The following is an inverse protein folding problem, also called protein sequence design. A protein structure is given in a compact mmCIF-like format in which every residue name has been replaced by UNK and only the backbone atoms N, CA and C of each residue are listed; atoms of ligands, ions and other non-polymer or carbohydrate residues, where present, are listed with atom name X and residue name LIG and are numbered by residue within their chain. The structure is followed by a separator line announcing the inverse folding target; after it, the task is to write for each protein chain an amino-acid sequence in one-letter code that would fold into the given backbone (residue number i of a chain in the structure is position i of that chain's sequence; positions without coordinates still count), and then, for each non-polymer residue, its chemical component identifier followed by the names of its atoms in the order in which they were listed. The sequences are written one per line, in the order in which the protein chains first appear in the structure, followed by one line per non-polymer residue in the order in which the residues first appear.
data_IF_069599093989
#
_entry.id   IF_069599093989
#
_cell.length_a   1.000
_cell.length_b   1.000
_cell.length_c   1.000
_cell.angle_alpha   90.00
_cell.angle_beta   90.00
_cell.angle_gamma   90.00
#
_symmetry.space_group_name_H-M   'P 1'
#
loop_
_entity.id
_entity.type
_entity.pdbx_description
1 polymer ?
#
# COMPACT_ATOMS: atom_id res chain seq x y z
N UNK A 1 -15.05 -5.13 -1.82
CA UNK A 1 -14.71 -5.54 -1.06
C UNK A 1 -13.60 -4.68 -0.51
N UNK A 2 -13.68 -4.75 0.55
CA UNK A 2 -12.65 -3.72 0.86
C UNK A 2 -11.03 -4.22 1.64
N UNK A 3 -9.68 -4.33 0.88
CA UNK A 3 -8.55 -5.20 1.53
C UNK A 3 -8.85 -4.84 2.62
N UNK A 4 -8.38 -6.00 3.47
CA UNK A 4 -7.29 -6.09 4.84
C UNK A 4 -6.73 -4.72 5.30
N UNK A 5 -7.30 -4.61 6.42
CA UNK A 5 -6.41 -3.18 7.24
C UNK A 5 -5.62 -3.73 7.98
N UNK A 6 -4.36 -3.58 7.24
CA UNK A 6 -3.05 -3.63 7.68
C UNK A 6 -2.41 -2.47 7.98
N UNK A 7 -1.72 -2.34 9.42
CA UNK A 7 -1.55 -1.50 10.02
C UNK A 7 -0.35 -0.73 9.45
N UNK A 8 0.21 -0.69 8.45
CA UNK A 8 1.50 -0.55 7.65
C UNK A 8 1.18 0.75 6.94
N UNK A 9 2.19 1.48 6.75
CA UNK A 9 2.39 2.42 5.52
C UNK A 9 2.07 2.10 3.93
N UNK A 10 1.40 2.11 3.31
CA UNK A 10 1.76 1.52 2.02
C UNK A 10 2.53 1.19 1.07
N UNK A 11 3.46 2.26 1.41
CA UNK A 11 5.13 2.12 0.74
C UNK A 11 5.24 0.47 1.45
N UNK A 12 5.57 0.53 2.80
CA UNK A 12 6.15 -0.85 3.53
C UNK A 12 5.43 -1.91 3.14
N UNK A 13 4.02 -1.95 2.66
CA UNK A 13 3.26 -3.10 2.64
C UNK A 13 3.60 -3.47 1.35
N UNK A 14 3.74 -2.74 -0.08
CA UNK A 14 4.32 -3.48 -0.84
C UNK A 14 5.92 -3.56 -0.76
N UNK A 15 6.50 -3.00 -0.16
CA UNK A 15 8.04 -3.47 0.01
C UNK A 15 7.69 -5.33 0.75
N UNK A 16 6.75 -5.29 1.81
CA UNK A 16 6.70 -6.84 2.05
C UNK A 16 6.09 -7.84 1.02
N UNK A 17 5.55 -7.11 0.21
CA UNK A 17 4.71 -8.10 -1.20
C UNK A 17 6.31 -8.44 -2.26
N UNK A 18 6.98 -7.23 -2.38
CA UNK A 18 8.30 -7.63 -3.21
C UNK A 18 8.65 -8.81 -2.53
N UNK A 19 9.38 -8.53 -1.44
CA UNK A 19 9.81 -9.25 -0.57
C UNK A 19 9.38 -11.17 -0.58
N UNK A 20 8.37 -11.04 -0.36
CA UNK A 20 7.78 -12.24 -0.31
C UNK A 20 7.71 -12.94 -1.81
N UNK A 21 7.43 -11.87 -2.99
CA UNK A 21 7.32 -12.21 -4.23
C UNK A 21 8.97 -13.04 -4.43
N UNK A 22 9.91 -12.22 -3.88
CA UNK A 22 11.82 -12.92 -4.15
C UNK A 22 11.80 -13.56 -3.63
N UNK A 23 11.31 -14.21 -2.44
CA UNK A 23 11.01 -15.28 -1.57
C UNK A 23 10.67 -16.82 -1.85
N UNK A 24 9.28 -16.59 -2.96
CA UNK A 24 8.80 -17.46 -3.56
C UNK A 24 9.75 -17.74 -4.81
N UNK A 25 10.07 -16.98 -5.30
CA UNK A 25 11.21 -16.87 -6.59
C UNK A 25 12.08 -18.06 -6.17
N UNK A 26 12.67 -17.75 -5.26
CA UNK A 26 13.89 -18.43 -4.55
C UNK A 26 13.69 -19.81 -4.26
N UNK A 27 12.52 -19.74 -3.54
CA UNK A 27 12.23 -21.68 -3.32
C UNK A 27 12.25 -22.26 -4.67
N UNK A 28 11.00 -21.56 -5.18
CA UNK A 28 11.10 -22.09 -6.92
C UNK A 28 12.65 -22.57 -7.22
N UNK A 29 13.09 -22.03 -7.46
CA UNK A 29 14.33 -22.31 -7.95
C UNK A 29 15.30 -23.59 -7.24
N UNK A 30 14.77 -23.80 -6.08
CA UNK A 30 15.59 -24.59 -5.30
C UNK A 30 14.69 -25.59 -5.05
N UNK A 31 13.39 -25.60 -5.52
CA UNK A 31 12.35 -26.84 -5.41
C UNK A 31 11.85 -27.26 -3.97
N UNK A 32 12.03 -25.69 -3.05
CA UNK A 32 11.42 -26.19 -1.96
C UNK A 32 10.13 -26.10 -1.51
N UNK A 33 9.81 -27.13 -0.55
CA UNK A 33 8.29 -26.97 -0.04
C UNK A 33 7.86 -25.68 0.51
N UNK A 34 6.72 -24.99 0.30
CA UNK A 34 5.74 -23.63 0.70
C UNK A 34 4.61 -24.17 1.39
N UNK A 35 3.92 -23.48 2.57
CA UNK A 35 2.71 -23.63 3.09
C UNK A 35 2.88 -24.60 4.61
N UNK A 36 4.22 -25.29 4.06
CA UNK A 36 4.63 -26.45 5.75
C UNK A 36 5.72 -26.80 5.27
N UNK A 37 6.59 -26.29 6.19
CA UNK A 37 8.23 -26.89 6.51
C UNK A 37 8.26 -28.54 6.88
N UNK A 38 8.78 -28.78 5.27
CA UNK A 38 9.48 -30.07 4.66
C UNK A 38 9.67 -31.03 6.46
N UNK A 39 10.20 -30.82 7.17
CA UNK A 39 11.01 -31.75 7.94
C UNK A 39 9.53 -31.75 9.32
N UNK A 40 8.89 -30.42 9.76
CA UNK A 40 8.32 -30.42 11.15
C UNK A 40 6.60 -30.32 10.84
N UNK A 41 6.11 -30.25 8.85
CA UNK A 41 4.87 -29.89 8.73
C UNK A 41 3.86 -28.58 9.30
N UNK A 42 5.43 -27.58 10.01
CA UNK A 42 4.54 -26.58 10.88
C UNK A 42 4.28 -25.58 9.59
N UNK A 43 3.67 -24.97 10.10
CA UNK A 43 2.90 -23.56 9.05
C UNK A 43 4.52 -22.28 8.61
N UNK A 44 4.43 -22.12 7.82
CA UNK A 44 6.25 -21.54 7.10
C UNK A 44 5.16 -20.02 7.26
N UNK A 45 6.19 -19.30 7.10
CA UNK A 45 6.27 -17.74 6.72
C UNK A 45 5.55 -17.15 5.32
N UNK A 46 5.66 -18.18 4.80
CA UNK A 46 4.47 -17.79 3.54
C UNK A 46 2.98 -18.31 3.87
N UNK A 47 2.31 -19.35 4.15
CA UNK A 47 1.37 -19.35 4.71
C UNK A 47 0.68 -18.06 6.14
N UNK A 48 1.39 -17.70 6.38
CA UNK A 48 1.52 -16.69 7.86
C UNK A 48 1.27 -15.72 6.76
N UNK A 49 1.87 -15.37 6.23
CA UNK A 49 1.77 -13.71 4.83
C UNK A 49 0.33 -14.12 4.31
N UNK A 50 0.30 -15.45 3.83
CA UNK A 50 -1.36 -14.96 3.09
C UNK A 50 -2.26 -15.20 3.79
N UNK A 51 -2.46 -15.75 5.07
CA UNK A 51 -3.48 -15.57 5.91
C UNK A 51 -3.49 -14.33 6.25
N UNK A 52 -2.88 -13.51 6.90
CA UNK A 52 -2.70 -12.39 7.31
C UNK A 52 -3.82 -11.27 6.39
N UNK A 53 -3.70 -11.84 5.31
CA UNK A 53 -4.01 -10.46 3.88
C UNK A 53 -5.57 -11.53 3.25
N UNK A 54 -5.56 -12.72 4.33
CA UNK A 54 -7.05 -13.12 3.31
C UNK A 54 -6.92 -13.59 1.72
N UNK A 55 -5.37 -14.08 1.77
CA UNK A 55 -5.06 -14.31 0.17
C UNK A 55 -5.10 -15.64 0.04
N UNK A 56 -5.72 -16.10 -1.31
CA UNK A 56 -5.60 -17.31 -1.70
C UNK A 56 -4.11 -18.12 -1.66
N UNK A 57 -3.63 -19.54 -0.99
CA UNK A 57 -2.55 -19.83 -0.87
C UNK A 57 -2.56 -21.25 -1.49
N UNK A 58 -1.57 -21.88 -2.46
CA UNK A 58 -1.24 -22.74 -3.36
C UNK A 58 -0.31 -23.75 -2.32
N UNK A 59 -0.37 -24.62 -1.81
CA UNK A 59 0.39 -25.72 -1.10
C UNK A 59 1.37 -26.46 -2.19
N UNK A 60 2.68 -26.47 -1.91
CA UNK A 60 4.07 -27.09 -2.39
C UNK A 60 4.41 -28.16 -1.45
N UNK A 61 4.62 -29.78 -0.91
CA UNK A 61 4.86 -30.36 -0.57
C UNK A 61 5.52 -31.69 -0.91
N UNK A 62 7.21 -32.05 -1.21
CA UNK A 62 7.30 -33.13 -1.43
C UNK A 62 8.25 -33.54 -0.13
N UNK A 63 7.90 -34.58 0.54
CA UNK A 63 9.10 -35.00 1.54
C UNK A 63 8.23 -36.31 1.72
N UNK A 64 9.14 -37.54 2.01
CA UNK A 64 8.78 -38.56 3.16
C UNK A 64 7.98 -39.27 2.35
N UNK A 65 7.34 -39.34 0.98
CA UNK A 65 6.26 -40.02 0.35
C UNK A 65 4.77 -39.55 0.68
N UNK A 66 4.97 -38.15 1.14
CA UNK A 66 3.65 -37.27 1.33
C UNK A 66 3.89 -35.94 0.00
N UNK A 67 3.24 -36.13 -0.85
CA UNK A 67 2.74 -35.15 -2.19
C UNK A 67 1.93 -34.04 -2.14
N UNK A 68 1.63 -32.93 -1.72
CA UNK A 68 0.87 -32.32 -1.93
C UNK A 68 0.78 -31.09 -3.05
N UNK A 69 0.25 -30.49 -3.83
CA UNK A 69 -0.04 -29.82 -4.55
C UNK A 69 1.06 -30.22 -5.68
N UNK A 70 1.44 -28.98 -6.56
CA UNK A 70 2.61 -29.17 -7.87
C UNK A 70 3.54 -28.04 -7.67
N UNK A 71 4.64 -28.04 -8.53
CA UNK A 71 4.84 -26.87 -8.87
C UNK A 71 4.38 -25.54 -9.29
N UNK A 72 3.57 -25.59 -10.10
CA UNK A 72 2.26 -24.27 -9.94
C UNK A 72 2.48 -23.33 -8.99
N UNK A 73 2.01 -24.20 -8.06
CA UNK A 73 1.73 -23.39 -6.59
C UNK A 73 2.68 -22.53 -6.52
N UNK A 74 4.24 -22.36 -6.97
CA UNK A 74 4.84 -21.29 -6.64
C UNK A 74 4.30 -19.57 -7.78
N UNK A 75 4.02 -19.97 -9.12
CA UNK A 75 3.46 -18.96 -9.63
C UNK A 75 1.89 -18.96 -9.58
N UNK A 76 1.11 -19.63 -8.70
CA UNK A 76 0.12 -19.24 -8.43
C UNK A 76 0.20 -18.27 -7.36
N UNK A 77 1.05 -18.46 -6.41
CA UNK A 77 1.07 -17.45 -5.27
C UNK A 77 1.60 -16.08 -5.48
N UNK A 78 2.56 -16.26 -6.43
CA UNK A 78 3.62 -15.03 -6.74
C UNK A 78 2.55 -14.03 -7.49
N UNK A 79 1.55 -14.88 -8.39
CA UNK A 79 0.34 -13.97 -9.40
C UNK A 79 -0.77 -13.59 -8.58
N UNK A 80 -1.01 -14.11 -6.95
CA UNK A 80 -1.68 -13.48 -6.09
C UNK A 80 -1.32 -12.30 -5.18
N UNK A 81 0.03 -12.90 -4.92
CA UNK A 81 0.84 -11.50 -4.32
C UNK A 81 0.72 -10.41 -5.26
N UNK A 82 0.95 -10.27 -6.26
CA UNK A 82 0.81 -9.58 -7.39
C UNK A 82 -0.04 -8.69 -7.48
N UNK A 83 -1.73 -9.58 -7.65
CA UNK A 83 -3.00 -9.15 -7.75
C UNK A 83 -2.92 -8.22 -6.56
N UNK A 84 -2.63 -8.71 -5.46
CA UNK A 84 -2.51 -8.02 -4.21
C UNK A 84 -2.10 -6.74 -3.91
N UNK A 85 -0.87 -6.68 -4.47
CA UNK A 85 0.02 -5.39 -4.71
C UNK A 85 -0.84 -4.53 -5.70
N UNK A 86 -1.27 -5.10 -6.70
CA UNK A 86 -2.08 -4.08 -7.73
C UNK A 86 -3.29 -3.39 -7.09
N UNK A 87 -3.83 -3.87 -6.55
CA UNK A 87 -5.34 -3.16 -5.84
C UNK A 87 -5.05 -2.58 -4.60
N UNK A 88 -3.87 -2.55 -3.93
CA UNK A 88 -3.41 -1.39 -3.26
C UNK A 88 -3.26 -0.30 -4.18
N UNK A 89 -2.05 -0.32 -4.63
CA UNK A 89 -1.61 0.58 -5.41
C UNK A 89 -2.70 1.22 -6.20
N UNK A 90 -3.68 1.01 -7.34
CA UNK A 90 -5.04 1.06 -7.98
C UNK A 90 -5.60 2.11 -6.59
N UNK A 91 -5.79 1.68 -5.51
CA UNK A 91 -6.51 2.38 -4.80
C UNK A 91 -6.25 3.23 -4.05
N UNK A 92 -4.85 2.99 -3.68
CA UNK A 92 -4.24 4.25 -3.03
C UNK A 92 -3.59 5.67 -3.89
N UNK A 93 -3.67 5.50 -5.24
CA UNK A 93 -3.46 6.78 -6.31
C UNK A 93 -4.58 7.39 -6.75
N UNK A 94 -5.70 6.31 -6.44
CA UNK A 94 -7.03 6.93 -6.78
C UNK A 94 -6.98 7.55 -5.86
N UNK A 95 -6.85 7.40 -4.47
CA UNK A 95 -7.56 8.36 -3.28
C UNK A 95 -6.53 9.54 -2.91
N UNK A 96 -5.42 9.21 -3.54
CA UNK A 96 -4.47 10.20 -3.37
C UNK A 96 -5.14 11.40 -4.66
N UNK A 97 -4.95 11.01 -5.82
CA UNK A 97 -5.36 11.72 -6.67
C UNK A 97 -6.83 12.71 -6.94
N UNK A 98 -7.41 11.96 -5.80
CA UNK A 98 -9.15 12.40 -5.42
C UNK A 98 -8.71 14.03 -4.61
N UNK A 99 -7.54 13.50 -3.52
CA UNK A 99 -7.16 14.47 -2.81
C UNK A 99 -6.73 15.25 -3.40
N UNK A 100 -5.74 15.53 -4.21
CA UNK A 100 -5.07 16.42 -5.17
C UNK A 100 -6.35 17.41 -5.77
N UNK A 101 -7.08 16.91 -6.37
CA UNK A 101 -8.08 17.70 -7.03
C UNK A 101 -8.69 18.25 -6.18
N UNK A 102 -9.55 17.81 -4.85
CA UNK A 102 -9.72 18.68 -3.83
C UNK A 102 -8.99 19.82 -3.64
N UNK A 103 -7.53 19.69 -3.06
CA UNK A 103 -6.73 20.46 -2.70
C UNK A 103 -6.44 21.76 -4.19
N UNK A 104 -6.52 21.38 -5.19
CA UNK A 104 -7.06 21.93 -6.69
C UNK A 104 -7.94 23.08 -6.74
N UNK A 105 -9.22 22.55 -5.86
CA UNK A 105 -10.54 23.21 -5.62
C UNK A 105 -10.23 24.15 -4.78
N UNK A 106 -9.66 23.61 -3.53
CA UNK A 106 -9.70 24.93 -2.40
C UNK A 106 -8.92 26.19 -2.42
N UNK A 107 -7.54 25.55 -3.13
CA UNK A 107 -6.73 26.42 -3.99
C UNK A 107 -7.44 27.40 -5.09
N UNK A 108 -8.23 27.23 -6.25
CA UNK A 108 -9.11 28.30 -6.88
C UNK A 108 -10.31 28.80 -6.24
N UNK A 109 -10.18 28.14 -5.20
CA UNK A 109 -11.44 28.91 -4.51
C UNK A 109 -11.22 30.05 -3.30
N UNK A 110 -9.75 29.91 -2.93
CA UNK A 110 -8.89 30.28 -1.95
C UNK A 110 -9.38 29.86 -0.34
N UNK A 111 -10.13 28.54 -0.20
CA UNK A 111 -10.39 27.97 1.32
C UNK A 111 -9.66 27.63 1.96
N UNK A 112 -9.39 28.07 3.65
CA UNK A 112 -9.05 27.30 4.37
C UNK A 112 -8.77 25.78 4.11
N UNK A 113 -7.52 25.36 4.43
CA UNK A 113 -6.78 24.06 4.65
C UNK A 113 -6.20 23.95 5.71
N UNK A 114 -6.34 22.29 6.14
CA UNK A 114 -5.92 22.05 8.14
C UNK A 114 -7.24 22.41 8.99
N UNK A 115 -8.05 23.60 8.79
CA UNK A 115 -8.92 23.42 9.94
C UNK A 115 -10.09 23.69 8.77
N UNK A 116 -11.24 23.49 9.67
CA UNK A 116 -12.39 23.69 8.94
C UNK A 116 -12.66 25.38 9.52
N UNK A 117 -13.22 26.05 8.16
CA UNK A 117 -13.63 27.41 8.56
C UNK A 117 -14.56 27.86 9.42
N UNK A 118 -15.66 26.62 10.17
CA UNK A 118 -16.52 26.85 11.36
C UNK A 118 -16.36 26.35 12.70
N UNK A 119 -15.32 25.59 13.02
CA UNK A 119 -14.89 24.99 14.24
C UNK A 119 -13.94 25.08 14.40
N UNK A 120 -13.10 25.31 13.20
CA UNK A 120 -11.27 25.07 13.60
C UNK A 120 -11.03 23.90 14.08
N UNK A 121 -11.72 22.69 13.82
CA UNK A 121 -10.89 21.23 13.88
C UNK A 121 -10.03 20.57 12.99
N UNK A 122 -8.94 20.19 12.69
CA UNK A 122 -8.77 19.42 12.12
C UNK A 122 -9.49 18.98 10.43
N UNK A 123 -9.45 19.02 9.64
CA UNK A 123 -10.28 18.92 8.22
C UNK A 123 -9.55 17.33 7.75
N UNK A 124 -10.08 16.94 6.82
CA UNK A 124 -9.76 15.53 6.45
C UNK A 124 -8.47 15.46 5.64
N UNK A 125 -8.01 16.76 4.95
CA UNK A 125 -6.51 16.51 4.56
C UNK A 125 -5.20 16.82 5.65
N UNK A 126 -5.96 16.91 7.10
CA UNK A 126 -5.22 16.18 8.16
C UNK A 126 -4.74 14.64 8.43
N UNK A 127 -6.15 14.28 8.57
CA UNK A 127 -5.81 12.82 8.99
C UNK A 127 -5.50 11.78 7.20
N UNK A 128 -5.21 12.75 5.96
CA UNK A 128 -5.35 11.85 5.15
C UNK A 128 -3.61 11.67 4.77
N UNK A 129 -2.88 12.74 4.98
CA UNK A 129 -1.71 13.15 5.09
C UNK A 129 -1.16 12.21 6.26
N UNK A 130 -1.60 12.23 7.61
CA UNK A 130 -0.78 11.65 8.96
C UNK A 130 -0.88 10.20 8.58
N UNK A 131 -1.81 9.73 7.79
CA UNK A 131 -1.76 8.40 7.98
C UNK A 131 -1.01 7.75 7.07
N UNK A 132 -0.50 8.86 5.95
CA UNK A 132 0.86 8.16 5.02
C UNK A 132 1.98 8.52 5.16
N UNK A 133 1.92 9.28 6.68
CA UNK A 133 3.07 9.86 6.81
C UNK A 133 3.75 10.95 6.26
N UNK A 134 3.18 11.77 5.48
CA UNK A 134 3.57 13.13 4.54
C UNK A 134 3.20 14.07 5.07
N UNK A 135 3.95 15.01 5.22
CA UNK A 135 4.05 16.31 5.91
C UNK A 135 3.08 17.24 5.61
N UNK A 136 2.07 17.55 6.25
CA UNK A 136 0.59 18.44 6.10
C UNK A 136 1.40 19.80 6.35
N UNK A 137 0.66 20.47 5.00
CA UNK A 137 1.06 22.38 5.66
C UNK A 137 -0.37 22.97 5.81
N UNK A 138 -0.56 23.85 6.50
CA UNK A 138 -1.94 24.16 6.96
C UNK A 138 -1.86 25.54 6.17
N UNK A 139 -2.81 26.30 5.49
CA UNK A 139 -3.44 27.22 4.98
C UNK A 139 -4.72 27.95 5.48
N UNK A 140 -4.62 29.11 6.40
CA UNK A 140 -5.98 29.21 7.29
C UNK A 140 -5.96 31.07 7.07
N UNK A 141 -7.15 31.38 6.59
CA UNK A 141 -7.14 32.87 6.42
C UNK A 141 -9.02 33.21 6.88
N UNK A 142 -8.95 33.22 8.30
CA UNK A 142 -10.13 33.38 9.20
C UNK A 142 -9.81 34.39 10.20
N UNK A 143 -11.20 35.28 10.37
CA UNK A 143 -11.59 35.84 11.67
C UNK A 143 -9.94 36.16 12.72
N UNK A 144 -9.20 36.86 12.19
CA UNK A 144 -8.10 36.95 12.79
C UNK A 144 -6.97 35.90 13.36
N UNK A 145 -7.39 34.56 12.60
CA UNK A 145 -6.51 33.74 12.69
C UNK A 145 -5.65 33.42 11.27
N UNK A 146 -4.38 34.09 11.42
CA UNK A 146 -3.59 33.40 9.63
C UNK A 146 -2.20 32.31 10.18
N UNK A 147 -2.74 31.05 9.43
CA UNK A 147 -1.41 29.73 9.60
C UNK A 147 -1.52 29.74 8.28
N UNK A 148 0.26 29.20 8.20
CA UNK A 148 0.66 29.19 6.96
C UNK A 148 0.84 30.56 5.97
N UNK A 149 1.38 30.00 4.44
CA UNK A 149 1.63 30.78 3.62
C UNK A 149 0.36 29.91 1.96
N UNK A 150 -0.27 30.74 1.36
CA UNK A 150 -0.82 30.07 -0.04
C UNK A 150 -0.21 29.42 -0.35
N UNK A 151 0.94 29.05 -0.71
CA UNK A 151 1.91 28.25 -1.60
C UNK A 151 1.46 26.81 -0.41
N UNK A 152 1.14 26.75 0.21
CA UNK A 152 0.76 25.78 1.09
C UNK A 152 0.00 24.60 0.43
N UNK A 153 -0.98 25.24 -0.35
CA UNK A 153 -2.03 23.93 -1.88
C UNK A 153 -0.64 23.92 -2.39
N UNK A 154 0.09 24.40 -3.17
CA UNK A 154 1.14 24.08 -3.79
C UNK A 154 2.39 22.86 -3.66
N UNK A 155 2.27 23.35 -2.50
CA UNK A 155 3.79 21.81 -1.80
C UNK A 155 3.03 21.14 -1.09
N UNK A 156 1.22 20.78 -0.70
CA UNK A 156 1.17 19.25 -0.40
C UNK A 156 0.72 18.79 -1.61
N UNK A 157 0.16 19.59 -2.73
CA UNK A 157 -0.13 18.99 -3.86
C UNK A 157 1.22 17.86 -4.57
N UNK A 158 2.49 18.74 -4.44
CA UNK A 158 3.82 18.31 -4.93
C UNK A 158 4.17 17.11 -3.77
N UNK A 159 3.80 16.67 -2.82
CA UNK A 159 4.16 16.32 -1.65
C UNK A 159 3.42 14.58 -1.93
N UNK A 160 1.91 14.88 -1.88
CA UNK A 160 1.14 13.85 -2.90
C UNK A 160 1.50 13.55 -4.29
N UNK A 161 2.08 14.23 -5.33
CA UNK A 161 2.10 13.71 -6.64
C UNK A 161 3.72 12.68 -6.45
N UNK A 162 4.85 13.42 -5.30
CA UNK A 162 6.05 12.39 -4.78
C UNK A 162 5.93 11.15 -4.22
N UNK A 163 4.39 11.12 -3.55
CA UNK A 163 4.18 9.72 -3.15
C UNK A 163 3.64 8.90 -3.84
N UNK A 164 2.39 9.83 -5.02
CA UNK A 164 2.54 8.91 -6.27
C UNK A 164 3.35 7.98 -7.11
N UNK A 165 4.63 9.10 -7.12
CA UNK A 165 5.85 8.28 -7.68
C UNK A 165 6.21 7.33 -7.05
N UNK A 166 6.37 6.91 -5.83
CA UNK A 166 7.14 6.07 -4.66
C UNK A 166 6.14 5.08 -5.18
N UNK A 167 4.80 4.81 -5.03
CA UNK A 167 3.85 3.98 -5.19
C UNK A 167 3.97 3.34 -6.70
N UNK A 168 4.02 4.19 -7.32
CA UNK A 168 4.58 3.51 -8.99
C UNK A 168 5.51 3.16 -9.16
N UNK A 169 6.90 3.57 -8.99
CA UNK A 169 8.17 2.79 -8.64
C UNK A 169 8.23 1.39 -7.76
N UNK A 170 7.62 1.39 -6.82
CA UNK A 170 7.04 0.15 -5.99
C UNK A 170 6.54 -0.78 -6.67
N UNK A 171 5.63 -0.54 -7.33
CA UNK A 171 4.50 -1.62 -8.82
C UNK A 171 5.55 -1.72 -9.73
N UNK A 172 6.00 -0.97 -10.73
CA UNK A 172 7.40 -1.26 -11.26
C UNK A 172 7.90 -2.61 -11.08
N UNK A 173 8.59 -2.51 -10.05
CA UNK A 173 9.68 -3.32 -9.45
C UNK A 173 9.04 -4.44 -8.91
N UNK A 174 8.15 -4.63 -8.64
CA UNK A 174 6.99 -6.02 -8.25
C UNK A 174 6.87 -6.66 -9.81
N UNK A 175 6.65 -5.90 -10.86
CA UNK A 175 7.19 -6.56 -12.06
C UNK A 175 5.07 -6.96 -12.11
N UNK A 176 4.56 -5.55 -12.18
CA UNK A 176 3.11 -5.40 -12.33
C UNK A 176 3.08 -4.35 -13.26
N UNK A 177 2.88 -4.70 -14.23
CA UNK A 177 2.56 -3.67 -15.54
C UNK A 177 1.02 -3.48 -15.61
N UNK A 178 0.65 -2.10 -16.11
CA UNK A 178 -0.66 -1.69 -16.29
C UNK A 178 -1.15 -1.93 -17.48
#
# INVERSE_FOLDING_TARGET
MSLPKVNTNVVQELQEAKSTINRLQEYQSKNWAIGLNGDTFQPDNFLTYFDNRDLAFNYYVQNKGVSIGNSTAYTNNINEVKKYALAIVESEVSATNKTISELENYKNNFWAIGLNGDSLQPDNFNNFFADRNIQFKPFVRNKGVEIGQESAYDENINALREYIGQLEDVRSTIGVVA
#
